data_IF_398293140334
#
_entry.id   IF_398293140334
#
_cell.length_a   1.000
_cell.length_b   1.000
_cell.length_c   1.000
_cell.angle_alpha   90.00
_cell.angle_beta   90.00
_cell.angle_gamma   90.00
#
_symmetry.space_group_name_H-M   'P 1'
#
loop_
_entity.id
_entity.type
_entity.pdbx_description
1 polymer ?
#
# COMPACT_ATOMS: atom_id res chain seq x y z
N UNK A 1 11.81 36.53 -48.70
CA UNK A 1 11.18 36.74 -48.21
C UNK A 1 10.14 36.13 -47.30
N UNK A 2 10.58 34.96 -46.26
CA UNK A 2 10.66 35.15 -44.79
C UNK A 2 9.54 34.92 -43.77
N UNK A 3 9.85 33.89 -42.98
CA UNK A 3 9.21 33.56 -41.95
C UNK A 3 7.39 33.75 -42.01
N UNK A 4 6.60 32.74 -41.23
CA UNK A 4 7.13 32.70 -39.88
C UNK A 4 7.00 30.69 -39.09
N UNK A 5 7.91 30.03 -38.57
CA UNK A 5 7.26 29.18 -38.16
C UNK A 5 7.36 29.25 -36.75
N UNK A 6 6.02 28.96 -36.07
CA UNK A 6 6.42 28.93 -34.27
C UNK A 6 6.89 27.67 -33.59
N UNK A 7 7.93 27.67 -32.89
CA UNK A 7 8.40 27.08 -31.95
C UNK A 7 7.99 27.53 -30.89
N UNK A 8 6.96 26.22 -30.49
CA UNK A 8 7.07 25.98 -29.04
C UNK A 8 7.96 24.57 -28.50
N UNK A 9 9.25 25.07 -28.14
CA UNK A 9 10.12 24.08 -27.70
C UNK A 9 9.69 24.11 -26.62
N UNK A 10 9.48 21.90 -26.06
CA UNK A 10 8.58 21.56 -25.11
C UNK A 10 10.70 21.03 -24.32
N UNK A 11 10.46 21.73 -23.50
CA UNK A 11 11.86 21.14 -22.53
C UNK A 11 12.02 19.81 -22.58
N UNK A 12 12.69 19.34 -22.55
CA UNK A 12 13.29 17.98 -22.64
C UNK A 12 14.17 17.75 -21.09
N UNK A 13 14.05 17.55 -19.93
CA UNK A 13 14.21 17.43 -18.56
C UNK A 13 14.46 16.43 -18.91
N UNK A 14 16.01 15.87 -18.72
CA UNK A 14 16.45 14.52 -18.65
C UNK A 14 16.58 14.34 -17.88
N UNK A 15 15.96 13.05 -17.66
CA UNK A 15 16.31 12.20 -16.33
C UNK A 15 17.45 11.65 -16.12
N UNK A 16 18.20 12.63 -15.54
CA UNK A 16 19.28 12.09 -14.45
C UNK A 16 19.39 11.02 -13.89
N UNK A 17 19.88 10.14 -14.38
CA UNK A 17 20.49 8.91 -13.23
C UNK A 17 21.32 9.50 -12.24
N UNK A 18 20.72 10.22 -10.97
CA UNK A 18 21.70 10.09 -9.42
C UNK A 18 21.04 9.55 -8.29
N UNK A 19 20.80 8.21 -8.90
CA UNK A 19 19.89 7.07 -7.27
C UNK A 19 21.38 7.68 -6.05
N UNK A 20 21.04 8.91 -6.07
CA UNK A 20 22.20 8.80 -4.61
C UNK A 20 21.12 9.61 -3.63
N UNK A 21 19.82 9.02 -3.25
CA UNK A 21 18.65 9.75 -2.79
C UNK A 21 18.70 9.34 -0.97
N UNK A 22 19.03 10.57 -0.03
CA UNK A 22 18.85 10.28 1.62
C UNK A 22 17.43 9.73 1.31
N UNK A 23 17.74 8.37 1.91
CA UNK A 23 16.93 7.21 2.05
C UNK A 23 16.44 7.24 3.00
N UNK A 24 14.76 8.23 2.99
CA UNK A 24 13.96 8.21 3.80
C UNK A 24 13.26 7.23 4.28
N UNK A 25 12.81 6.84 5.88
CA UNK A 25 12.30 5.52 6.49
C UNK A 25 11.28 5.45 5.37
N UNK A 26 10.78 3.76 4.91
CA UNK A 26 10.47 3.15 4.06
C UNK A 26 9.04 2.98 5.17
N UNK A 27 7.95 3.23 5.06
CA UNK A 27 6.48 3.09 5.43
C UNK A 27 5.52 2.51 4.65
N UNK A 28 4.60 1.67 5.55
CA UNK A 28 3.40 1.03 4.54
C UNK A 28 2.50 1.95 4.07
N UNK A 29 2.30 3.15 4.50
CA UNK A 29 1.50 4.03 3.71
C UNK A 29 1.84 4.30 2.68
N UNK A 30 3.68 4.52 2.55
CA UNK A 30 4.30 5.32 1.51
C UNK A 30 4.40 3.53 0.84
N UNK A 31 3.96 2.46 1.00
CA UNK A 31 3.86 1.33 -0.04
C UNK A 31 2.29 1.19 -1.04
N UNK A 32 1.49 1.55 0.39
CA UNK A 32 0.18 2.01 0.12
C UNK A 32 0.13 3.29 -1.39
N UNK A 33 0.55 4.00 -1.15
CA UNK A 33 0.55 5.61 -2.20
C UNK A 33 1.20 5.38 -3.47
N UNK A 34 2.60 4.11 -3.24
CA UNK A 34 2.70 4.09 -4.49
C UNK A 34 2.04 2.95 -4.93
N UNK A 35 1.26 1.62 -4.51
CA UNK A 35 0.28 1.11 -5.47
C UNK A 35 -0.75 1.55 -5.89
N UNK A 36 -1.27 2.88 -5.42
CA UNK A 36 -2.20 3.32 -5.68
C UNK A 36 -1.99 4.43 -6.86
N UNK A 37 -0.23 5.41 -6.85
CA UNK A 37 -0.03 6.18 -7.57
C UNK A 37 -0.03 5.94 -9.41
N UNK A 38 -0.75 6.63 -10.11
CA UNK A 38 -0.95 6.83 -11.20
C UNK A 38 0.56 6.28 -12.21
N UNK A 39 0.49 5.58 -13.22
CA UNK A 39 1.98 4.98 -13.74
C UNK A 39 2.08 5.06 -15.42
N UNK A 40 2.66 5.71 -15.73
CA UNK A 40 2.69 5.88 -17.29
C UNK A 40 3.04 4.41 -17.84
N UNK A 41 2.30 4.18 -19.08
CA UNK A 41 2.17 2.84 -19.63
C UNK A 41 3.40 3.48 -20.62
N UNK A 42 4.35 2.35 -21.00
CA UNK A 42 5.70 1.96 -21.84
C UNK A 42 5.32 2.52 -23.31
N UNK A 43 6.17 2.95 -23.87
CA UNK A 43 5.95 3.55 -25.19
C UNK A 43 5.88 2.68 -26.58
N UNK A 44 5.71 0.99 -25.84
CA UNK A 44 5.17 -0.32 -26.19
C UNK A 44 3.67 -0.61 -26.29
N UNK A 45 2.92 0.22 -24.94
CA UNK A 45 1.55 -0.05 -24.53
C UNK A 45 1.28 1.07 -24.79
N UNK A 46 1.21 1.84 -26.20
CA UNK A 46 0.56 3.05 -26.17
C UNK A 46 -1.29 2.46 -26.21
N UNK A 47 -2.21 3.06 -26.20
CA UNK A 47 -3.60 2.87 -26.28
C UNK A 47 -4.21 3.69 -27.61
N UNK A 48 -4.72 3.01 -28.09
CA UNK A 48 -5.41 4.04 -29.34
C UNK A 48 -6.64 4.82 -28.78
N UNK A 49 -6.64 6.33 -28.94
CA UNK A 49 -7.84 7.60 -28.38
C UNK A 49 -8.50 7.43 -29.74
N UNK A 50 -9.76 6.94 -29.47
CA UNK A 50 -10.56 6.99 -30.70
C UNK A 50 -11.18 8.55 -31.24
N UNK A 51 -10.59 9.70 -29.80
CA UNK A 51 -11.27 10.88 -30.39
C UNK A 51 -9.69 11.27 -31.00
N UNK A 52 -8.76 10.94 -31.10
CA UNK A 52 -7.52 11.80 -31.33
C UNK A 52 -6.88 10.92 -32.80
N UNK A 53 -7.38 9.66 -32.97
CA UNK A 53 -7.28 8.84 -34.11
C UNK A 53 -5.93 8.16 -34.15
N UNK A 54 -5.45 8.66 -32.98
CA UNK A 54 -3.88 8.07 -32.79
C UNK A 54 -3.31 7.36 -31.67
N UNK A 55 -2.51 6.31 -31.40
CA UNK A 55 -2.04 5.46 -30.16
C UNK A 55 -1.30 6.60 -29.40
N UNK A 56 -1.47 6.81 -28.17
CA UNK A 56 -0.96 7.62 -26.98
C UNK A 56 -0.69 7.37 -26.00
N UNK A 57 0.04 7.75 -25.60
CA UNK A 57 0.40 7.73 -23.96
C UNK A 57 -0.45 7.42 -22.98
N UNK A 58 -0.58 6.91 -22.39
CA UNK A 58 -1.64 6.63 -20.90
C UNK A 58 -1.20 6.55 -19.75
N UNK A 59 -1.81 6.20 -18.77
CA UNK A 59 -1.12 6.53 -17.36
C UNK A 59 -2.70 5.29 -17.07
N UNK A 60 -1.83 3.98 -16.24
CA UNK A 60 -2.70 3.18 -15.68
C UNK A 60 -2.51 3.40 -14.27
N UNK A 61 -3.63 3.69 -13.21
CA UNK A 61 -3.99 3.74 -11.88
C UNK A 61 -4.80 2.10 -11.38
N UNK A 62 -4.03 2.33 -10.12
CA UNK A 62 -4.89 0.62 -9.28
C UNK A 62 -5.47 1.92 -7.96
N UNK A 63 -6.68 1.15 -7.41
CA UNK A 63 -7.47 1.83 -6.69
C UNK A 63 -8.28 0.78 -5.90
N UNK A 64 -8.52 0.82 -4.59
CA UNK A 64 -9.40 -0.26 -3.74
C UNK A 64 -10.81 0.35 -3.97
N UNK A 65 -11.65 -0.65 -4.89
CA UNK A 65 -12.79 -0.41 -5.03
C UNK A 65 -13.89 -0.96 -3.50
N UNK A 66 -13.22 -2.09 -2.48
CA UNK A 66 -14.11 -2.27 -1.48
C UNK A 66 -12.81 -2.87 -0.37
N UNK A 67 -13.20 -2.78 0.56
CA UNK A 67 -12.10 -2.74 1.64
C UNK A 67 -13.04 -4.29 2.39
N UNK A 68 -12.52 -5.02 2.67
CA UNK A 68 -12.71 -6.44 3.67
C UNK A 68 -12.29 -5.97 4.65
N UNK A 69 -13.21 -7.25 5.80
CA UNK A 69 -13.11 -7.02 7.52
C UNK A 69 -11.93 -6.90 7.69
N UNK A 70 -11.03 -8.04 7.35
CA UNK A 70 -9.71 -7.97 7.76
C UNK A 70 -9.40 -7.86 6.46
N UNK A 71 -7.96 -7.24 6.54
CA UNK A 71 -7.27 -6.60 5.35
C UNK A 71 -5.96 -7.23 5.38
N UNK A 72 -5.49 -8.20 4.25
CA UNK A 72 -3.76 -8.86 4.88
C UNK A 72 -2.98 -7.77 3.90
N UNK A 73 -1.80 -7.54 4.25
CA UNK A 73 -0.78 -6.69 3.55
C UNK A 73 0.42 -7.88 3.35
N UNK A 74 1.08 -8.04 2.47
CA UNK A 74 2.23 -9.33 2.19
C UNK A 74 3.26 -8.12 1.52
N UNK A 75 3.99 -8.02 2.34
CA UNK A 75 5.48 -6.94 2.23
C UNK A 75 5.88 -7.92 1.07
N UNK A 76 6.18 -7.23 -0.02
CA UNK A 76 7.37 -8.22 -1.14
C UNK A 76 8.84 -7.85 -0.80
N UNK A 77 9.16 -8.45 0.38
CA UNK A 77 10.78 -8.61 0.84
C UNK A 77 11.67 -8.98 -0.64
N UNK A 78 11.75 -9.20 -1.59
CA UNK A 78 12.22 -10.22 -2.60
C UNK A 78 12.34 -9.40 -3.75
N UNK A 79 14.11 -9.35 -4.09
CA UNK A 79 14.50 -8.56 -5.22
C UNK A 79 14.90 -9.98 -6.32
N UNK A 80 14.51 -8.98 -7.24
CA UNK A 80 15.60 -10.00 -8.58
C UNK A 80 16.43 -9.08 -9.59
N UNK A 81 17.51 -9.66 -9.47
CA UNK A 81 18.71 -9.23 -10.38
C UNK A 81 19.11 -9.64 -11.61
N UNK A 82 18.69 -9.83 -12.81
CA UNK A 82 18.68 -10.39 -14.27
C UNK A 82 20.14 -10.23 -14.13
N UNK A 83 20.46 -9.20 -14.17
CA UNK A 83 22.05 -8.62 -14.37
C UNK A 83 23.01 -9.37 -13.54
N UNK A 84 22.54 -9.55 -12.59
CA UNK A 84 23.51 -10.22 -11.35
C UNK A 84 23.25 -11.93 -11.31
N UNK A 85 22.13 -12.54 -12.06
CA UNK A 85 21.65 -13.67 -11.99
C UNK A 85 21.62 -13.75 -10.26
N UNK A 86 20.64 -13.06 -10.01
CA UNK A 86 20.88 -13.32 -8.00
C UNK A 86 19.37 -13.02 -7.38
N UNK A 87 18.94 -13.70 -6.71
CA UNK A 87 18.15 -13.23 -5.82
C UNK A 87 18.19 -12.84 -4.56
N UNK A 88 17.64 -12.19 -3.64
CA UNK A 88 17.75 -11.86 -2.41
C UNK A 88 16.81 -11.08 -1.67
N UNK A 89 16.40 -11.54 -0.67
CA UNK A 89 16.02 -11.03 0.59
C UNK A 89 16.32 -9.37 0.62
N UNK A 90 14.82 -8.46 1.03
CA UNK A 90 14.83 -7.24 1.38
C UNK A 90 14.58 -6.79 2.50
N UNK A 91 15.83 -7.05 3.46
CA UNK A 91 15.49 -7.00 5.36
C UNK A 91 15.71 -5.63 5.25
N UNK A 92 15.23 -5.05 4.30
CA UNK A 92 14.98 -3.24 5.07
C UNK A 92 13.84 -2.78 6.10
N UNK A 93 14.33 -2.31 6.90
CA UNK A 93 12.97 -1.96 7.85
C UNK A 93 11.80 -1.12 7.38
N UNK A 94 10.50 -1.42 7.42
CA UNK A 94 9.47 -1.06 7.20
C UNK A 94 8.38 -0.38 8.54
N UNK A 95 8.31 0.85 8.37
CA UNK A 95 7.51 1.35 9.57
C UNK A 95 5.82 1.47 9.45
N UNK A 96 5.56 0.73 10.12
CA UNK A 96 3.68 0.21 9.91
C UNK A 96 3.18 0.43 10.89
N UNK A 97 1.54 1.52 10.75
CA UNK A 97 0.65 2.21 12.28
C UNK A 97 0.03 0.66 12.88
N UNK A 98 -0.34 0.79 14.31
CA UNK A 98 -0.85 0.57 14.31
C UNK A 98 -2.41 0.73 14.38
N UNK A 99 -3.06 1.83 13.99
CA UNK A 99 -4.33 2.64 13.74
C UNK A 99 -3.87 2.71 11.71
N UNK A 100 -4.47 2.15 10.95
CA UNK A 100 -4.68 2.27 9.53
C UNK A 100 -5.83 3.42 8.63
N UNK A 101 -5.88 4.38 8.69
CA UNK A 101 -6.65 5.10 7.40
C UNK A 101 -6.69 4.16 6.49
N UNK A 102 -7.48 3.78 5.60
CA UNK A 102 -7.39 3.45 4.05
C UNK A 102 -8.24 3.92 3.15
N UNK A 103 -9.08 5.46 3.23
CA UNK A 103 -9.90 6.03 3.02
C UNK A 103 -9.28 6.66 1.16
N UNK A 104 -8.19 7.03 1.48
CA UNK A 104 -7.34 7.80 0.78
C UNK A 104 -7.21 6.63 -0.47
N UNK A 105 -7.47 5.81 -0.46
CA UNK A 105 -6.71 4.32 -1.51
C UNK A 105 -8.17 3.82 -1.91
N UNK A 106 -8.82 4.48 -1.74
CA UNK A 106 -10.43 3.84 -2.08
C UNK A 106 -10.71 4.38 -3.65
N UNK A 107 -11.18 3.93 -4.28
CA UNK A 107 -11.83 3.90 -6.03
C UNK A 107 -12.59 5.41 -5.63
N UNK A 108 -13.57 5.70 -4.90
CA UNK A 108 -14.13 6.36 -4.69
C UNK A 108 -13.91 7.88 -4.20
N UNK A 109 -12.75 8.02 -3.02
CA UNK A 109 -11.54 8.90 -3.12
C UNK A 109 -10.71 9.54 -4.06
N UNK A 110 -10.19 8.63 -5.01
CA UNK A 110 -9.31 8.65 -6.02
C UNK A 110 -9.71 9.60 -6.85
N UNK A 111 -11.43 9.09 -7.76
CA UNK A 111 -12.31 9.63 -8.35
C UNK A 111 -12.58 10.97 -7.68
N UNK A 112 -13.42 11.09 -6.85
CA UNK A 112 -14.05 12.42 -6.37
C UNK A 112 -12.47 13.67 -6.24
N UNK A 113 -11.44 13.26 -5.75
CA UNK A 113 -10.35 13.94 -5.84
C UNK A 113 -9.52 14.72 -7.11
N UNK A 114 -9.80 13.72 -8.31
CA UNK A 114 -9.70 14.10 -9.65
C UNK A 114 -11.11 15.07 -10.30
N UNK A 115 -11.81 14.56 -10.16
CA UNK A 115 -12.95 15.06 -11.41
C UNK A 115 -14.38 16.16 -10.04
N UNK A 116 -13.63 16.66 -9.09
CA UNK A 116 -14.59 16.51 -8.03
C UNK A 116 -16.11 15.52 -8.12
N UNK A 117 -17.32 16.26 -7.71
CA UNK A 117 -18.63 16.16 -7.55
C UNK A 117 -19.11 15.71 -9.27
N UNK A 118 -18.42 15.24 -10.00
CA UNK A 118 -19.18 15.44 -11.40
C UNK A 118 -19.42 14.41 -11.80
N UNK A 119 -18.70 12.94 -10.89
CA UNK A 119 -19.18 11.68 -11.63
C UNK A 119 -20.45 11.42 -11.49
N UNK A 120 -21.31 10.66 -12.63
CA UNK A 120 -22.27 9.57 -12.54
C UNK A 120 -22.20 9.01 -11.21
N UNK A 121 -23.29 8.87 -10.38
CA UNK A 121 -23.21 7.39 -9.24
C UNK A 121 -22.81 6.20 -10.24
N UNK A 122 -22.08 5.26 -9.38
CA UNK A 122 -21.61 4.14 -10.01
C UNK A 122 -22.80 3.42 -9.51
N UNK A 123 -23.75 2.41 -9.83
CA UNK A 123 -24.72 1.72 -9.04
C UNK A 123 -24.15 1.04 -8.12
N UNK A 124 -24.70 1.46 -6.99
CA UNK A 124 -24.50 0.55 -6.24
C UNK A 124 -23.47 1.78 -4.89
N UNK A 125 -23.35 3.16 -5.22
CA UNK A 125 -22.83 3.79 -4.07
C UNK A 125 -23.95 4.54 -2.88
N UNK A 126 -24.02 3.72 -1.81
CA UNK A 126 -24.49 4.28 -0.59
C UNK A 126 -24.07 5.08 0.03
N UNK A 127 -24.79 6.11 1.05
CA UNK A 127 -23.52 7.46 0.91
C UNK A 127 -22.65 7.53 1.71
N UNK A 128 -21.19 8.28 1.49
CA UNK A 128 -20.35 8.37 2.14
C UNK A 128 -19.71 8.28 3.35
N UNK A 129 -20.82 8.64 4.49
CA UNK A 129 -20.58 8.52 5.88
C UNK A 129 -19.90 7.22 6.00
N UNK A 130 -20.98 6.04 5.54
CA UNK A 130 -20.55 5.43 6.23
C UNK A 130 -18.79 4.36 6.02
N UNK A 131 -18.91 4.92 4.68
CA UNK A 131 -17.21 4.29 4.16
C UNK A 131 -16.28 4.72 5.02
N UNK A 132 -16.35 6.12 5.45
CA UNK A 132 -15.01 6.91 6.08
C UNK A 132 -14.77 5.93 7.41
N UNK A 133 -15.64 5.62 8.29
CA UNK A 133 -15.96 5.07 9.27
C UNK A 133 -15.29 3.83 9.40
N UNK A 134 -15.81 2.94 7.61
CA UNK A 134 -15.18 1.67 7.41
C UNK A 134 -13.62 1.53 6.67
N UNK A 135 -13.37 2.63 7.11
CA UNK A 135 -11.93 2.81 6.35
C UNK A 135 -11.10 2.99 7.32
N UNK A 136 -11.32 2.85 8.63
CA UNK A 136 -10.62 2.71 9.91
C UNK A 136 -10.11 1.12 9.90
N UNK A 137 -9.12 1.09 10.22
CA UNK A 137 -8.61 -0.36 10.78
C UNK A 137 -7.26 -0.37 11.92
N UNK A 138 -7.42 -1.70 12.24
CA UNK A 138 -6.59 -1.32 13.95
C UNK A 138 -5.82 -3.21 13.56
N UNK A 139 -4.33 -3.01 13.72
CA UNK A 139 -3.90 -3.89 13.49
C UNK A 139 -3.33 -4.82 15.00
N UNK A 140 -4.04 -6.05 14.25
CA UNK A 140 -3.90 -7.49 15.27
C UNK A 140 -3.25 -8.31 15.34
N UNK A 141 -1.95 -8.59 14.22
CA UNK A 141 -1.07 -9.40 13.79
C UNK A 141 -0.03 -9.15 12.73
N UNK A 142 1.32 -9.56 13.19
CA UNK A 142 2.04 -9.14 12.69
C UNK A 142 2.97 -10.53 12.19
N UNK A 143 2.88 -11.07 11.09
CA UNK A 143 4.10 -12.40 10.71
C UNK A 143 5.52 -11.38 10.18
N UNK A 144 6.55 -11.97 10.82
CA UNK A 144 8.08 -11.45 10.74
C UNK A 144 8.45 -13.07 9.45
N UNK A 145 9.62 -12.76 9.27
CA UNK A 145 10.43 -13.87 8.53
C UNK A 145 11.84 -13.45 9.07
N UNK A 146 12.60 -14.58 9.73
CA UNK A 146 14.08 -14.20 9.73
C UNK A 146 14.56 -15.63 8.78
N UNK A 147 15.95 -14.96 8.10
CA UNK A 147 16.37 -15.86 6.90
C UNK A 147 16.60 -15.27 5.60
N UNK A 148 16.83 -16.51 4.97
CA UNK A 148 16.67 -16.17 3.45
C UNK A 148 16.24 -16.13 2.88
N UNK A 149 15.79 -16.00 1.14
CA UNK A 149 14.53 -16.44 0.64
C UNK A 149 14.40 -17.84 0.23
N UNK A 150 14.99 -18.71 0.64
CA UNK A 150 15.07 -20.26 1.01
C UNK A 150 14.62 -20.83 1.66
N UNK A 151 15.10 -20.31 2.97
CA UNK A 151 14.77 -21.08 4.40
C UNK A 151 14.87 -20.21 5.01
N UNK A 152 14.44 -20.09 6.09
CA UNK A 152 14.16 -19.29 7.56
C UNK A 152 13.01 -19.75 8.60
N UNK A 153 12.81 -18.81 9.73
CA UNK A 153 11.66 -19.23 10.47
C UNK A 153 10.70 -17.64 10.45
N UNK A 154 9.57 -18.21 10.81
CA UNK A 154 8.11 -17.36 11.21
C UNK A 154 7.88 -17.25 12.21
N UNK A 155 8.03 -16.16 12.52
CA UNK A 155 6.89 -15.96 13.92
C UNK A 155 5.87 -14.64 14.13
N UNK A 156 5.18 -15.08 14.58
CA UNK A 156 3.81 -14.15 14.65
C UNK A 156 4.05 -13.15 16.11
N UNK A 157 3.66 -12.04 16.01
CA UNK A 157 3.10 -11.05 16.98
C UNK A 157 1.87 -11.07 16.77
N UNK A 158 0.81 -11.62 17.90
CA UNK A 158 -0.48 -11.36 17.93
C UNK A 158 -0.68 -10.01 18.42
N UNK A 159 -2.06 -9.40 18.91
CA UNK A 159 -3.02 -8.58 19.88
C UNK A 159 -3.73 -9.18 19.79
N UNK A 160 -3.93 -9.48 21.26
CA UNK A 160 -5.11 -10.14 22.17
C UNK A 160 -5.53 -9.23 23.36
N UNK A 161 -6.63 -8.80 23.43
CA UNK A 161 -7.17 -8.47 24.90
C UNK A 161 -6.74 -7.01 24.68
N UNK A 162 -6.10 -5.63 23.69
CA UNK A 162 -5.08 -4.66 24.12
C UNK A 162 -3.68 -5.06 24.63
N UNK A 163 -3.28 -6.83 24.78
CA UNK A 163 -1.98 -7.23 24.87
C UNK A 163 -1.06 -7.52 24.10
N UNK A 164 -0.28 -7.56 23.54
CA UNK A 164 1.17 -8.18 22.50
C UNK A 164 1.86 -9.55 22.99
N UNK A 165 0.90 -10.60 22.29
CA UNK A 165 2.13 -11.87 22.27
C UNK A 165 2.88 -11.95 21.37
N UNK A 166 4.18 -12.45 20.99
CA UNK A 166 4.56 -13.17 20.57
C UNK A 166 5.17 -14.38 20.68
N UNK A 167 4.31 -15.24 19.08
CA UNK A 167 4.53 -16.60 18.97
C UNK A 167 5.40 -17.70 18.42
N UNK A 168 6.29 -17.99 18.89
CA UNK A 168 7.51 -19.09 18.58
C UNK A 168 7.74 -19.87 18.50
N UNK A 169 6.93 -20.69 17.77
CA UNK A 169 6.57 -21.98 17.83
C UNK A 169 5.96 -22.40 19.24
N UNK A 170 6.16 -23.23 20.21
CA UNK A 170 5.95 -23.68 21.38
C UNK A 170 6.02 -22.69 22.16
N UNK A 171 6.36 -21.20 22.15
CA UNK A 171 6.66 -20.71 23.25
C UNK A 171 5.63 -19.60 22.92
N UNK A 172 5.06 -18.85 23.52
CA UNK A 172 4.07 -17.15 23.17
C UNK A 172 4.39 -16.96 24.71
N UNK A 173 4.92 -15.45 24.61
CA UNK A 173 5.40 -14.43 25.39
C UNK A 173 4.65 -12.99 25.22
N UNK A 174 4.03 -12.25 26.51
CA UNK A 174 4.10 -11.29 26.45
C UNK A 174 5.04 -10.64 26.13
N UNK A 175 4.43 -9.40 25.55
CA UNK A 175 5.73 -8.51 24.67
C UNK A 175 4.91 -6.98 24.74
N UNK A 176 5.95 -5.99 24.72
CA UNK A 176 5.37 -4.62 25.18
C UNK A 176 5.51 -4.42 23.48
N UNK A 177 4.90 -3.36 22.85
CA UNK A 177 4.32 -2.34 21.33
C UNK A 177 5.38 -2.30 20.71
N UNK A 178 6.87 -1.31 21.89
CA UNK A 178 7.94 -1.07 21.28
C UNK A 178 8.84 -2.41 20.16
N UNK A 179 8.11 -3.56 20.75
CA UNK A 179 9.02 -4.40 20.38
C UNK A 179 8.42 -4.94 18.77
N UNK A 180 6.99 -4.40 19.02
CA UNK A 180 6.21 -4.80 17.81
C UNK A 180 6.37 -4.15 16.89
N UNK A 181 6.60 -3.26 17.10
CA UNK A 181 6.73 -1.52 16.51
C UNK A 181 8.08 -2.07 15.76
N UNK A 182 9.17 -2.58 16.17
CA UNK A 182 10.86 -2.37 15.45
C UNK A 182 10.23 -4.14 14.60
N UNK A 183 9.61 -4.66 14.43
CA UNK A 183 9.65 -5.88 14.03
C UNK A 183 9.50 -5.73 12.38
N UNK A 184 10.23 -6.66 11.76
CA UNK A 184 10.39 -6.66 10.61
C UNK A 184 9.35 -7.68 9.84
N UNK A 185 8.22 -6.84 9.96
CA UNK A 185 6.72 -7.25 9.30
C UNK A 185 6.85 -7.79 7.65
N UNK A 186 6.83 -8.83 7.81
CA UNK A 186 6.81 -9.62 6.13
C UNK A 186 4.79 -9.57 5.46
N UNK A 187 3.88 -9.88 6.78
CA UNK A 187 2.65 -9.85 6.12
C UNK A 187 1.84 -9.04 7.77
N UNK A 188 0.69 -8.51 7.16
CA UNK A 188 0.54 -7.46 8.61
C UNK A 188 -1.05 -7.53 8.27
N UNK A 189 -2.05 -8.25 9.49
CA UNK A 189 -3.32 -8.25 9.65
C UNK A 189 -3.79 -6.85 10.38
N UNK A 190 -4.68 -6.37 9.48
CA UNK A 190 -5.59 -5.34 10.05
C UNK A 190 -6.91 -5.46 9.96
N UNK A 191 -7.67 -5.55 10.89
CA UNK A 191 -9.26 -5.75 10.91
C UNK A 191 -9.97 -4.53 11.42
N UNK A 192 -11.21 -4.23 10.72
CA UNK A 192 -12.20 -3.11 10.35
C UNK A 192 -12.14 -2.70 11.85
N UNK A 193 -11.71 -1.16 12.83
CA UNK A 193 -12.16 -0.74 14.12
C UNK A 193 -12.75 -1.09 14.85
N UNK A 194 -13.91 -0.52 14.23
CA UNK A 194 -15.45 -1.16 14.31
C UNK A 194 -15.49 -2.50 15.16
N UNK A 195 -15.23 -3.71 14.75
CA UNK A 195 -14.59 -5.13 14.45
C UNK A 195 -14.13 -5.68 15.69
N UNK A 196 -13.08 -4.28 15.78
CA UNK A 196 -12.41 -4.52 16.73
C UNK A 196 -12.39 -4.51 18.33
N UNK A 197 -12.96 -3.35 18.34
CA UNK A 197 -13.98 -2.63 19.94
C UNK A 197 -14.48 -3.44 20.21
N UNK A 198 -15.84 -4.27 19.47
CA UNK A 198 -16.87 -5.51 19.43
C UNK A 198 -16.40 -6.36 20.45
N UNK A 199 -15.19 -6.89 19.49
CA UNK A 199 -14.71 -7.64 19.73
C UNK A 199 -13.94 -7.96 21.81
N UNK A 200 -13.29 -7.08 21.89
CA UNK A 200 -12.79 -6.54 23.28
C UNK A 200 -13.43 -5.89 24.16
N UNK A 201 -14.67 -5.44 24.05
CA UNK A 201 -15.51 -5.07 24.83
C UNK A 201 -16.57 -6.75 25.75
N UNK A 202 -16.63 -7.31 24.68
CA UNK A 202 -17.21 -8.74 24.85
C UNK A 202 -16.15 -9.61 25.81
N UNK A 203 -14.86 -9.37 26.33
CA UNK A 203 -14.03 -10.09 27.30
C UNK A 203 -14.36 -9.09 28.06
N UNK A 204 -14.07 -8.22 28.31
CA UNK A 204 -14.45 -7.56 29.58
C UNK A 204 -15.26 -7.61 30.66
N UNK A 205 -16.35 -8.30 30.38
CA UNK A 205 -18.17 -8.44 30.44
C UNK A 205 -17.99 -9.78 30.87
N UNK A 206 -17.07 -10.41 30.59
CA UNK A 206 -17.16 -12.00 30.71
C UNK A 206 -15.84 -12.43 32.23
#
# INVERSE_FOLDING_TARGET
MASTKSNHSCNGEADGMNSSQNRGISTLMGCLDRFTRPERLGTDQKFFCQQCQVRQESLKQMSIRKLHLVSCFHIKRFEHSSTRKMSRKVDRYLQFPFSLDMATYLSSSISRSRFGNRIFPFDGDEPDASNELLSEFELFAVVTHTGKLDAGHYVTYLRLSNQWYKCDDAWITRVNENIVRAAQGYMMFYVQKMLFYKASEKQVAA
#
